data_IF_703400536336
#
_entry.id   IF_703400536336
#
_cell.length_a   1.000
_cell.length_b   1.000
_cell.length_c   1.000
_cell.angle_alpha   90.00
_cell.angle_beta   90.00
_cell.angle_gamma   90.00
#
_symmetry.space_group_name_H-M   'P 1'
#
loop_
_entity.id
_entity.type
_entity.pdbx_description
1 polymer ?
#
# COMPACT_ATOMS: atom_id res chain seq x y z
N UNK A 1 19.96 -5.82 3.04
CA UNK A 1 19.35 -4.34 4.34
C UNK A 1 18.06 -3.59 3.97
N UNK A 2 17.27 -3.79 4.21
CA UNK A 2 15.92 -2.83 3.41
C UNK A 2 16.19 -1.30 4.21
N UNK A 3 16.45 -0.25 3.06
CA UNK A 3 16.72 1.16 2.94
C UNK A 3 15.02 1.58 2.96
N UNK A 4 14.84 2.39 3.52
CA UNK A 4 13.37 3.18 3.18
C UNK A 4 13.58 4.63 3.08
N UNK A 5 13.56 5.51 2.38
CA UNK A 5 13.37 7.11 1.58
C UNK A 5 12.54 7.52 1.26
N UNK A 6 12.05 8.58 1.37
CA UNK A 6 10.69 9.28 1.24
C UNK A 6 11.55 9.61 -0.60
N UNK A 7 9.85 9.72 -1.62
CA UNK A 7 9.96 9.27 -2.77
C UNK A 7 9.91 10.83 -3.32
N UNK A 8 10.55 10.89 -4.16
CA UNK A 8 9.94 12.23 -5.13
C UNK A 8 9.44 12.41 -6.41
N UNK A 9 9.47 13.33 -7.05
CA UNK A 9 8.72 13.52 -8.34
C UNK A 9 9.07 12.99 -9.18
N UNK A 10 10.44 12.29 -8.84
CA UNK A 10 11.22 11.56 -10.03
C UNK A 10 11.16 10.04 -9.84
N UNK A 11 10.35 9.63 -8.36
CA UNK A 11 10.30 8.48 -8.59
C UNK A 11 8.84 7.33 -8.84
N UNK A 12 8.10 8.29 -9.58
CA UNK A 12 6.28 8.39 -9.93
C UNK A 12 6.64 7.04 -10.61
N UNK A 13 7.48 6.75 -11.76
CA UNK A 13 6.94 5.75 -12.84
C UNK A 13 7.64 4.67 -11.84
N UNK A 14 8.48 4.60 -11.38
CA UNK A 14 9.00 3.08 -10.86
C UNK A 14 8.15 3.36 -9.33
N UNK A 15 7.64 3.96 -8.70
CA UNK A 15 6.56 3.21 -7.67
C UNK A 15 5.46 2.64 -8.19
N UNK A 16 4.98 3.61 -9.58
CA UNK A 16 3.53 2.45 -10.58
C UNK A 16 4.00 1.64 -11.05
N UNK A 17 5.45 1.13 -11.27
CA UNK A 17 5.56 -0.14 -12.17
C UNK A 17 5.85 -1.40 -10.58
N UNK A 18 6.10 -0.71 -9.54
CA UNK A 18 6.31 -1.50 -8.55
C UNK A 18 4.42 -2.25 -8.07
N UNK A 19 4.06 -1.02 -8.07
CA UNK A 19 1.75 -1.18 -7.83
C UNK A 19 1.49 -2.17 -9.07
N UNK A 20 1.94 -2.13 -10.10
CA UNK A 20 1.37 -2.96 -11.29
C UNK A 20 1.66 -4.93 -10.91
N UNK A 21 3.41 -4.81 -10.79
CA UNK A 21 3.66 -5.85 -10.82
C UNK A 21 3.34 -6.03 -9.17
N UNK A 22 3.04 -5.71 -8.41
CA UNK A 22 2.52 -6.53 -7.48
C UNK A 22 0.88 -6.61 -6.95
N UNK A 23 0.39 -6.30 -7.87
CA UNK A 23 -1.16 -6.44 -8.26
C UNK A 23 -1.29 -7.42 -8.86
N UNK A 24 -0.70 -7.38 -10.13
CA UNK A 24 -0.62 -8.56 -11.18
C UNK A 24 0.26 -10.33 -10.58
N UNK A 25 0.59 -10.24 -9.46
CA UNK A 25 1.19 -11.16 -8.79
C UNK A 25 0.46 -11.45 -7.83
N UNK A 26 0.02 -10.77 -6.59
CA UNK A 26 -0.19 -10.76 -5.38
C UNK A 26 -1.99 -11.02 -5.24
N UNK A 27 -2.80 -10.19 -6.39
CA UNK A 27 -4.00 -9.80 -5.95
C UNK A 27 -4.40 -11.60 -7.10
N UNK A 28 -4.13 -12.17 -8.15
CA UNK A 28 -4.81 -13.01 -8.93
C UNK A 28 -4.94 -13.98 -8.17
N UNK A 29 -6.33 -14.33 -8.40
CA UNK A 29 -6.91 -15.62 -7.71
C UNK A 29 -7.46 -14.88 -6.66
N UNK A 30 -7.25 -13.75 -6.03
CA UNK A 30 -8.63 -12.95 -5.09
C UNK A 30 -9.27 -12.38 -6.14
N UNK A 31 -8.83 -11.98 -7.40
CA UNK A 31 -9.75 -10.87 -7.52
C UNK A 31 -10.10 -11.19 -9.12
N UNK A 32 -11.42 -11.59 -10.20
CA UNK A 32 -11.55 -11.98 -11.55
C UNK A 32 -10.87 -10.82 -12.43
N UNK A 33 -9.74 -11.87 -13.55
CA UNK A 33 -9.10 -10.89 -14.01
C UNK A 33 -9.65 -10.01 -14.89
N UNK A 34 -10.63 -9.86 -15.44
CA UNK A 34 -11.34 -8.45 -15.47
C UNK A 34 -11.20 -7.02 -14.69
N UNK A 35 -11.34 -7.55 -13.71
CA UNK A 35 -10.87 -6.71 -12.40
C UNK A 35 -9.42 -6.40 -12.11
N UNK A 36 -8.80 -7.45 -12.59
CA UNK A 36 -7.25 -6.63 -12.38
C UNK A 36 -6.96 -5.73 -13.60
N UNK A 37 -7.32 -6.30 -14.59
CA UNK A 37 -7.21 -5.80 -15.56
C UNK A 37 -7.22 -4.27 -15.77
N UNK A 38 -8.69 -3.96 -15.35
CA UNK A 38 -9.15 -2.90 -15.12
C UNK A 38 -8.61 -1.65 -14.17
N UNK A 39 -8.44 -2.21 -12.93
CA UNK A 39 -7.57 -1.80 -11.33
C UNK A 39 -6.31 -1.47 -12.19
N UNK A 40 -5.48 -1.80 -13.20
CA UNK A 40 -3.83 -2.13 -13.73
C UNK A 40 -4.29 -1.19 -14.66
N UNK A 41 -4.85 -0.91 -15.17
CA UNK A 41 -4.85 0.13 -16.39
C UNK A 41 -5.09 1.46 -15.85
N UNK A 42 -5.76 1.50 -14.93
CA UNK A 42 -6.48 2.93 -14.06
C UNK A 42 -5.27 4.08 -13.41
N UNK A 43 -4.00 3.27 -12.98
CA UNK A 43 -3.32 3.19 -12.66
C UNK A 43 -1.55 4.31 -13.47
N UNK A 44 -2.34 4.25 -14.86
CA UNK A 44 -1.06 4.82 -15.63
C UNK A 44 -1.17 6.00 -15.60
N UNK A 45 -1.84 7.32 -15.16
CA UNK A 45 -1.45 8.44 -15.56
C UNK A 45 -1.65 9.62 -14.32
N UNK A 46 -1.72 10.45 -14.48
CA UNK A 46 -1.26 11.71 -13.40
C UNK A 46 -1.87 11.43 -12.25
N UNK A 47 -2.97 10.63 -12.07
CA UNK A 47 -3.53 10.83 -10.47
C UNK A 47 -2.10 9.86 -9.46
N UNK A 48 -0.98 9.52 -9.85
CA UNK A 48 -0.13 8.89 -8.99
C UNK A 48 0.78 9.06 -9.04
N UNK A 49 1.38 10.80 -9.61
CA UNK A 49 2.32 11.64 -9.20
C UNK A 49 1.71 12.81 -8.29
N UNK A 50 0.34 12.79 -8.10
CA UNK A 50 -0.43 13.79 -6.92
C UNK A 50 -0.26 12.72 -5.54
N UNK A 51 -0.13 11.59 -5.48
CA UNK A 51 -0.17 11.00 -4.89
C UNK A 51 1.82 11.12 -4.22
N UNK A 52 2.57 11.26 -4.60
CA UNK A 52 3.50 11.55 -4.39
C UNK A 52 3.94 12.75 -3.76
N UNK A 53 2.51 13.56 -3.46
CA UNK A 53 2.52 14.69 -2.98
C UNK A 53 2.56 14.44 -1.16
N UNK A 54 1.66 13.67 -1.25
CA UNK A 54 1.77 12.78 0.76
C UNK A 54 2.98 12.45 0.93
N UNK A 55 3.16 12.07 2.38
CA UNK A 55 4.33 10.83 2.71
C UNK A 55 4.16 9.72 2.04
N UNK A 56 4.85 9.62 0.65
CA UNK A 56 5.32 8.38 -0.26
C UNK A 56 6.73 7.54 0.10
N UNK A 57 6.49 6.74 0.27
CA UNK A 57 8.29 5.58 0.75
C UNK A 57 8.38 4.76 -0.29
N UNK A 58 9.81 4.64 -0.33
CA UNK A 58 10.05 3.74 -1.10
C UNK A 58 11.08 2.90 -0.17
N UNK A 59 11.13 1.49 -0.45
CA UNK A 59 11.72 0.40 0.15
C UNK A 59 12.97 0.04 -0.69
N UNK A 60 14.12 0.06 -0.35
CA UNK A 60 15.56 0.03 -1.19
C UNK A 60 16.10 -1.38 -0.43
N UNK A 61 16.23 -2.26 -1.68
CA UNK A 61 17.35 -3.36 -1.41
C UNK A 61 18.69 -2.99 -2.27
N UNK A 62 19.95 -3.32 -1.42
CA UNK A 62 20.93 -2.58 -2.83
C UNK A 62 20.71 -1.41 -3.63
N UNK A 63 20.12 -0.76 -2.91
CA UNK A 63 19.47 0.83 -3.99
C UNK A 63 18.75 0.33 -4.83
N UNK A 64 17.90 -0.27 -4.54
CA UNK A 64 17.04 -0.86 -6.13
C UNK A 64 15.87 -0.34 -5.46
N UNK A 65 14.69 -0.08 -5.95
CA UNK A 65 13.53 -0.28 -4.80
C UNK A 65 12.83 -0.91 -5.30
N UNK A 66 12.35 -1.55 -4.31
CA UNK A 66 11.32 -2.81 -4.16
C UNK A 66 9.99 -2.72 -3.48
N UNK A 67 9.66 -2.17 -2.90
CA UNK A 67 8.24 -1.11 -2.23
C UNK A 67 8.09 -0.20 -1.50
N UNK A 68 7.08 -0.15 -1.88
CA UNK A 68 6.17 1.31 -1.53
C UNK A 68 5.29 1.65 -0.54
N UNK A 69 5.11 2.70 0.35
CA UNK A 69 3.96 2.30 1.40
C UNK A 69 3.67 4.30 1.03
N UNK A 70 2.79 4.13 1.66
CA UNK A 70 1.99 5.68 1.31
C UNK A 70 1.13 5.86 3.21
N UNK A 71 1.17 6.99 3.95
CA UNK A 71 0.67 7.47 4.64
C UNK A 71 -0.28 9.19 3.98
N UNK A 72 -1.64 9.04 4.30
CA UNK A 72 -2.65 10.13 3.95
C UNK A 72 -2.85 10.46 5.45
N UNK A 73 -2.30 11.92 5.78
CA UNK A 73 -2.06 12.47 7.15
C UNK A 73 -3.87 12.88 7.32
N UNK A 74 -4.52 13.28 6.44
CA UNK A 74 -5.75 14.02 6.08
C UNK A 74 -6.81 12.92 6.67
N UNK A 75 -7.02 11.98 6.19
CA UNK A 75 -7.39 10.18 6.57
C UNK A 75 -7.26 9.63 7.41
N UNK A 76 -5.85 9.67 7.57
CA UNK A 76 -5.16 8.82 8.88
C UNK A 76 -5.20 7.09 8.91
N UNK A 77 -5.09 7.18 6.50
CA UNK A 77 -4.88 6.34 6.04
C UNK A 77 -3.49 5.76 5.33
N UNK A 78 -2.98 4.46 5.82
CA UNK A 78 -2.38 3.68 4.80
C UNK A 78 -2.39 3.38 3.79
N UNK A 79 -1.84 3.70 2.79
CA UNK A 79 -2.13 3.26 1.51
C UNK A 79 -1.03 2.73 0.94
N UNK A 80 -0.93 2.48 -0.50
CA UNK A 80 -0.27 1.94 -1.55
C UNK A 80 0.94 1.49 -1.05
N UNK A 81 0.56 0.16 -0.10
CA UNK A 81 1.79 -0.61 0.42
C UNK A 81 2.03 -1.74 -0.84
N UNK A 82 3.30 -1.90 -1.35
CA UNK A 82 2.87 -2.94 -1.75
C UNK A 82 4.86 -3.55 -2.68
N UNK A 83 5.34 -4.43 -2.24
CA UNK A 83 6.22 -5.39 -2.43
C UNK A 83 6.10 -6.08 -3.99
N UNK A 84 7.34 -5.86 -4.66
CA UNK A 84 7.63 -6.90 -6.00
C UNK A 84 7.42 -8.23 -5.68
N UNK A 85 6.91 -8.74 -6.28
CA UNK A 85 6.99 -10.13 -6.06
C UNK A 85 8.49 -11.45 -5.70
N UNK A 86 9.52 -10.74 -6.62
CA UNK A 86 10.26 -11.80 -5.83
C UNK A 86 11.43 -11.31 -4.53
N UNK A 87 10.44 -10.34 -3.63
CA UNK A 87 11.13 -9.89 -2.48
C UNK A 87 10.17 -10.52 -1.46
N UNK A 88 8.81 -10.57 -1.67
CA UNK A 88 8.09 -11.37 -0.75
C UNK A 88 8.83 -12.34 0.21
N UNK A 89 8.59 -12.46 1.36
CA UNK A 89 8.53 -13.51 2.32
C UNK A 89 9.88 -13.30 3.51
N UNK A 90 10.41 -11.71 3.19
CA UNK A 90 11.63 -11.28 3.41
C UNK A 90 11.47 -10.32 4.35
N UNK A 91 10.36 -9.93 4.73
CA UNK A 91 9.91 -8.89 6.24
C UNK A 91 9.94 -7.90 5.53
N UNK A 92 9.53 -7.34 4.45
CA UNK A 92 9.66 -5.89 4.02
C UNK A 92 8.58 -5.39 4.11
N UNK A 93 7.36 -5.62 3.55
CA UNK A 93 5.96 -5.83 3.95
C UNK A 93 5.88 -4.43 5.45
N UNK A 94 6.01 -5.70 6.33
CA UNK A 94 5.83 -5.46 7.71
C UNK A 94 6.66 -4.11 8.07
N UNK A 95 8.72 -4.01 7.60
CA UNK A 95 9.11 -3.09 7.66
C UNK A 95 8.59 -1.61 7.10
N UNK A 96 8.06 -1.45 5.65
CA UNK A 96 7.35 -0.65 5.32
C UNK A 96 6.28 -0.15 6.23
N UNK A 97 5.48 -0.78 6.52
CA UNK A 97 3.98 -0.32 7.40
C UNK A 97 4.54 0.12 8.65
N UNK A 98 5.44 -0.61 9.60
CA UNK A 98 5.85 0.15 10.55
C UNK A 98 6.75 1.52 10.48
N UNK A 99 7.34 1.63 9.38
CA UNK A 99 7.92 3.52 9.06
C UNK A 99 6.86 3.69 8.81
N UNK A 100 5.46 3.57 8.22
CA UNK A 100 4.15 4.47 8.01
C UNK A 100 3.87 4.62 9.44
N UNK A 101 3.47 4.07 10.39
CA UNK A 101 3.03 3.57 11.60
C UNK A 101 3.88 4.89 12.97
N UNK A 102 5.30 5.02 12.29
CA UNK A 102 5.79 5.79 12.98
C UNK A 102 5.93 6.98 12.56
N UNK A 103 5.51 7.45 10.79
CA UNK A 103 5.52 8.47 10.87
C UNK A 103 4.17 8.97 11.06
N UNK A 104 2.94 8.24 11.26
CA UNK A 104 1.77 8.42 11.68
C UNK A 104 2.14 9.08 13.25
N UNK A 105 2.82 8.44 13.83
CA UNK A 105 3.05 8.93 15.35
C UNK A 105 4.11 10.11 15.37
N UNK A 106 4.64 10.68 14.79
CA UNK A 106 5.40 11.68 14.81
C UNK A 106 4.70 12.88 14.36
N UNK A 107 3.82 12.25 13.63
CA UNK A 107 2.68 13.37 13.39
C UNK A 107 1.10 13.71 14.20
N UNK A 108 0.98 13.12 15.23
CA UNK A 108 0.20 13.39 16.67
C UNK A 108 -0.73 11.84 16.28
N UNK A 109 -0.77 11.14 15.16
CA UNK A 109 -2.40 10.49 14.86
C UNK A 109 -2.33 9.03 15.47
N UNK A 110 -2.80 8.96 16.70
CA UNK A 110 -2.83 7.56 17.64
C UNK A 110 -3.57 6.60 16.43
N UNK A 111 -4.21 6.92 15.68
CA UNK A 111 -5.03 5.23 14.85
C UNK A 111 -5.05 5.81 13.51
N UNK A 112 -4.63 4.83 12.86
CA UNK A 112 -4.69 4.66 11.33
C UNK A 112 -5.48 3.15 10.63
N UNK A 113 -6.28 3.80 9.58
CA UNK A 113 -7.13 2.56 8.81
C UNK A 113 -6.73 2.35 7.30
N UNK A 114 -7.13 1.41 6.69
CA UNK A 114 -6.61 1.22 5.81
C UNK A 114 -7.87 0.13 5.35
N UNK A 115 -7.85 -0.16 3.96
CA UNK A 115 -9.15 -1.32 2.81
C UNK A 115 -8.10 -2.04 2.53
N UNK A 116 -7.73 -3.25 3.34
CA UNK A 116 -7.14 -4.34 3.21
C UNK A 116 -7.29 -5.05 1.75
N UNK A 117 -7.13 -5.29 0.79
CA UNK A 117 -7.32 -6.38 -0.61
C UNK A 117 -7.92 -7.85 0.19
N UNK A 118 -7.88 -8.47 -0.59
CA UNK A 118 -9.14 -9.91 0.50
C UNK A 118 -7.48 -10.87 0.42
N UNK A 119 -6.58 -10.39 -0.07
CA UNK A 119 -5.46 -11.34 -0.25
C UNK A 119 -4.45 -11.01 0.88
N UNK A 120 -4.76 -9.89 1.46
CA UNK A 120 -3.55 -9.28 2.80
C UNK A 120 -4.12 -8.93 3.73
N UNK A 121 -5.31 -9.55 3.93
CA UNK A 121 -6.25 -8.97 5.46
C UNK A 121 -5.38 -9.49 6.69
N UNK A 122 -4.73 -10.94 6.04
CA UNK A 122 -4.34 -11.84 7.36
C UNK A 122 -2.27 -11.23 7.28
N UNK A 123 -1.98 -10.52 6.66
CA UNK A 123 -1.05 -9.91 6.99
C UNK A 123 -1.12 -8.85 7.76
N UNK A 124 -1.72 -7.98 7.87
CA UNK A 124 -2.35 -6.75 8.51
C UNK A 124 -3.20 -7.01 9.77
N UNK A 125 -3.36 -8.06 10.10
CA UNK A 125 -4.52 -8.93 11.35
C UNK A 125 -3.22 -9.01 12.07
N UNK A 126 -2.02 -10.25 11.37
CA UNK A 126 -0.93 -10.33 12.38
C UNK A 126 -0.13 -9.45 12.64
N UNK A 127 -0.36 -7.89 12.09
CA UNK A 127 0.16 -7.13 12.56
C UNK A 127 -0.31 -5.90 13.97
N UNK A 128 -1.73 -6.64 14.11
CA UNK A 128 -2.41 -5.83 15.48
C UNK A 128 -3.52 -4.83 14.50
N UNK A 129 -3.58 -5.10 12.95
CA UNK A 129 -5.08 -4.59 12.69
C UNK A 129 -6.37 -5.40 12.70
N UNK A 130 -7.38 -4.39 12.94
CA UNK A 130 -9.22 -5.31 13.25
C UNK A 130 -9.60 -5.24 12.61
N UNK A 131 -10.25 -5.84 11.91
CA UNK A 131 -11.36 -5.83 10.86
C UNK A 131 -12.14 -7.53 10.48
N UNK A 132 -12.49 -7.20 9.76
CA UNK A 132 -13.14 -9.08 9.12
C UNK A 132 -14.77 -9.07 8.20
N UNK A 133 -14.81 -7.34 8.29
CA UNK A 133 -16.08 -7.39 7.07
C UNK A 133 -16.14 -6.81 5.96
N UNK A 134 -16.44 -7.51 5.14
CA UNK A 134 -15.94 -7.25 3.59
C UNK A 134 -17.14 -6.06 3.39
N UNK A 135 -16.06 -5.15 2.72
CA UNK A 135 -17.27 -4.26 2.09
C UNK A 135 -16.68 -3.52 0.48
N UNK A 136 -16.87 -2.56 0.04
CA UNK A 136 -16.60 -2.22 -1.31
C UNK A 136 -15.57 -0.82 -1.62
N UNK A 137 -14.76 -1.15 -1.97
CA UNK A 137 -13.52 0.13 -2.37
C UNK A 137 -14.04 0.62 -3.59
N UNK A 138 -14.26 1.95 -3.36
CA UNK A 138 -14.55 2.63 -5.07
C UNK A 138 -13.58 3.15 -5.21
N UNK A 139 -13.16 2.51 -6.35
CA UNK A 139 -11.75 3.37 -7.05
C UNK A 139 -11.71 4.92 -8.07
N UNK A 140 -11.14 5.34 -7.78
CA UNK A 140 -11.04 6.71 -8.87
C UNK A 140 -11.46 6.36 -10.50
N UNK A 141 -11.12 4.77 -10.56
CA UNK A 141 -11.58 4.75 -12.45
C UNK A 141 -12.77 3.84 -12.44
N UNK A 142 -13.55 3.79 -11.46
CA UNK A 142 -15.18 3.66 -11.29
C UNK A 142 -15.17 2.04 -11.36
N UNK A 143 -13.98 1.52 -10.62
CA UNK A 143 -14.02 0.01 -10.66
C UNK A 143 -14.59 0.10 -8.86
N UNK A 144 -15.50 -1.16 -8.64
CA UNK A 144 -15.47 -1.85 -7.29
C UNK A 144 -15.09 -2.72 -6.81
N UNK A 145 -14.26 -2.74 -5.79
CA UNK A 145 -12.93 -3.74 -5.62
C UNK A 145 -13.90 -4.46 -3.96
N UNK A 146 -14.18 -5.44 -3.57
CA UNK A 146 -14.42 -6.33 -2.47
C UNK A 146 -12.87 -5.90 -1.85
N UNK A 147 -13.35 -5.16 -0.50
CA UNK A 147 -11.92 -5.20 0.61
C UNK A 147 -12.60 -5.29 1.79
N UNK A 148 -11.64 -5.68 3.25
CA UNK A 148 -11.65 -5.03 4.09
C UNK A 148 -10.99 -4.35 4.85
N UNK A 149 -12.02 -3.34 5.37
CA UNK A 149 -11.21 -2.09 6.40
C UNK A 149 -11.04 -2.12 7.57
N UNK A 150 -10.24 -2.24 7.68
CA UNK A 150 -9.36 -2.28 9.20
C UNK A 150 -8.65 -0.82 9.97
N UNK A 151 -8.58 -1.28 11.02
CA UNK A 151 -8.47 -0.37 12.29
C UNK A 151 -7.32 -0.13 13.20
N UNK A 152 -6.43 0.39 13.10
CA UNK A 152 -5.16 -0.45 14.59
C UNK A 152 -4.87 1.19 14.88
N UNK A 153 -4.57 1.17 16.33
CA UNK A 153 -4.36 2.16 17.69
C UNK A 153 -3.11 2.10 17.63
N UNK A 154 -2.37 2.97 17.42
CA UNK A 154 -1.18 3.17 17.95
C UNK A 154 -0.76 3.31 19.13
N UNK A 155 0.73 2.81 19.47
CA UNK A 155 1.10 3.25 20.87
C UNK A 155 2.56 3.44 20.53
N UNK A 156 2.91 5.06 21.63
CA UNK A 156 3.89 5.31 21.74
C UNK A 156 5.29 4.62 22.09
#
# INVERSE_FOLDING_TARGET
MLHIRRATDDDGPIALEIRLQAIRSQCIGAYIAEQMLTWTRGAAEDGYTALMAKPFYLGCVEGEPVATGMLDPDHREVGALFVLPGFIGRGIGGQMLAHLEQVALALGIEEVVLDATLNAADFYRSRGYEGCEQSIYHSPTGLDLACIPMVKRLSV
#
